data_IF_294572165066
#
_entry.id   IF_294572165066
#
_cell.length_a   1.000
_cell.length_b   1.000
_cell.length_c   1.000
_cell.angle_alpha   90.00
_cell.angle_beta   90.00
_cell.angle_gamma   90.00
#
_symmetry.space_group_name_H-M   'P 1'
#
loop_
_entity.id
_entity.type
_entity.pdbx_description
1 polymer ?
#
# COMPACT_ATOMS: atom_id res chain seq x y z
N UNK A 1 1.30 -2.87 -7.64
CA UNK A 1 -0.11 -2.79 -7.36
C UNK A 1 -1.44 -3.25 -8.31
N UNK A 2 -1.14 -2.74 -9.36
CA UNK A 2 -1.94 -2.72 -10.75
C UNK A 2 -2.59 -4.39 -10.94
N UNK A 3 -1.96 -5.39 -10.71
CA UNK A 3 -2.72 -6.99 -10.18
C UNK A 3 -3.46 -7.14 -9.61
N UNK A 4 -3.37 -6.11 -8.47
CA UNK A 4 -4.05 -6.45 -7.34
C UNK A 4 -5.82 -5.86 -7.71
N UNK A 5 -6.03 -4.53 -8.75
CA UNK A 5 -6.80 -3.89 -8.16
C UNK A 5 -7.85 -4.02 -9.52
N UNK A 6 -8.70 -4.87 -9.50
CA UNK A 6 -9.30 -4.87 -11.29
C UNK A 6 -10.20 -3.95 -11.42
N UNK A 7 -10.72 -2.63 -10.30
CA UNK A 7 -11.98 -2.11 -10.51
C UNK A 7 -10.51 -0.66 -11.04
N UNK A 8 -9.23 -0.48 -10.00
CA UNK A 8 -8.95 0.36 -10.82
C UNK A 8 -8.64 0.84 -12.06
N UNK A 9 -9.26 1.45 -13.08
CA UNK A 9 -9.75 2.28 -13.94
C UNK A 9 -7.79 2.61 -14.70
N UNK A 10 -7.88 2.84 -16.08
CA UNK A 10 -6.35 3.01 -15.89
C UNK A 10 -5.76 4.57 -16.07
N UNK A 11 -6.54 5.54 -15.01
CA UNK A 11 -6.68 6.74 -14.44
C UNK A 11 -5.71 6.42 -13.22
N UNK A 12 -5.22 7.91 -12.90
CA UNK A 12 -4.66 8.04 -11.53
C UNK A 12 -5.39 7.72 -10.27
N UNK A 13 -4.73 6.38 -9.59
CA UNK A 13 -5.58 6.17 -7.89
C UNK A 13 -5.10 7.54 -7.44
N UNK A 14 -6.82 8.02 -6.80
CA UNK A 14 -6.69 8.92 -6.37
C UNK A 14 -6.41 9.12 -4.59
N UNK A 15 -6.22 9.37 -3.69
CA UNK A 15 -5.73 9.11 -2.44
C UNK A 15 -7.16 8.75 -1.21
N UNK A 16 -8.16 9.72 -2.07
CA UNK A 16 -9.44 9.20 -1.45
C UNK A 16 -10.18 7.89 -2.37
N UNK A 17 -9.78 7.43 -3.12
CA UNK A 17 -10.43 5.75 -3.60
C UNK A 17 -9.66 4.97 -2.49
N UNK A 18 -11.43 4.28 -2.67
CA UNK A 18 -11.53 3.04 -1.46
C UNK A 18 -11.23 1.82 -1.74
N UNK A 19 -10.13 1.16 -1.27
CA UNK A 19 -9.16 -0.36 -1.60
C UNK A 19 -9.95 -1.16 -2.01
N UNK A 20 -11.43 -1.54 -0.99
CA UNK A 20 -12.54 -2.25 -0.99
C UNK A 20 -13.55 -2.33 -2.11
N UNK A 21 -13.25 -1.16 -2.41
CA UNK A 21 -14.55 -0.66 -3.78
C UNK A 21 -13.39 -0.80 -5.11
N UNK A 22 -12.15 -0.61 -5.11
CA UNK A 22 -11.21 -1.06 -6.01
C UNK A 22 -11.23 -2.41 -6.43
N UNK A 23 -11.31 -3.61 -5.31
CA UNK A 23 -11.48 -5.22 -5.26
C UNK A 23 -10.52 -5.52 -4.89
N UNK A 24 -10.07 -4.62 -3.46
CA UNK A 24 -8.64 -5.65 -2.96
C UNK A 24 -9.35 -6.14 -2.09
N UNK A 25 -9.39 -7.42 -2.14
CA UNK A 25 -9.92 -8.62 -1.48
C UNK A 25 -8.17 -8.85 -0.46
N UNK A 26 -8.89 -9.70 0.69
CA UNK A 26 -7.38 -10.11 1.75
C UNK A 26 -6.46 -11.01 1.11
N UNK A 27 -6.85 -11.54 0.19
CA UNK A 27 -5.25 -12.18 -0.34
C UNK A 27 -4.51 -10.90 -1.46
N UNK A 28 -5.38 -9.80 -2.04
CA UNK A 28 -4.54 -9.04 -2.68
C UNK A 28 -4.15 -8.33 -1.38
N UNK A 29 -4.63 -7.84 -0.32
CA UNK A 29 -3.83 -7.15 1.00
C UNK A 29 -2.61 -7.15 1.12
N UNK A 30 -2.40 -9.19 1.03
CA UNK A 30 -0.90 -10.26 1.59
C UNK A 30 -0.05 -9.68 0.36
N UNK A 31 -0.67 -9.60 -1.11
CA UNK A 31 0.35 -9.55 -1.93
C UNK A 31 0.82 -8.41 -2.68
N UNK A 32 -0.11 -7.11 -1.54
CA UNK A 32 0.25 -5.93 -1.88
C UNK A 32 1.70 -5.28 -0.79
N UNK A 33 1.03 -5.31 0.40
CA UNK A 33 1.67 -5.30 1.53
C UNK A 33 3.67 -6.43 1.49
N UNK A 34 3.53 -7.64 0.71
CA UNK A 34 4.90 -7.98 0.49
C UNK A 34 5.19 -7.64 -0.67
N UNK A 35 4.54 -6.77 -1.95
CA UNK A 35 5.39 -5.97 -2.79
C UNK A 35 6.10 -4.19 -2.07
N UNK A 36 5.66 -3.84 -1.43
CA UNK A 36 5.71 -2.67 -0.95
C UNK A 36 6.72 -3.31 0.11
N UNK A 37 6.40 -4.29 0.49
CA UNK A 37 7.90 -3.98 1.42
C UNK A 37 9.18 -4.75 1.23
N UNK A 38 9.25 -5.93 -0.02
CA UNK A 38 10.16 -5.97 -0.65
C UNK A 38 10.26 -4.94 -1.57
N UNK A 39 9.45 -3.96 -2.54
CA UNK A 39 10.31 -2.58 -3.53
C UNK A 39 11.03 -1.60 -2.53
N UNK A 40 10.56 -1.92 -1.23
CA UNK A 40 10.96 -0.51 -0.61
C UNK A 40 11.95 -1.61 1.04
N UNK A 41 12.63 -2.54 0.41
CA UNK A 41 13.29 -3.22 1.95
C UNK A 41 12.74 -3.25 3.25
N UNK A 42 11.40 -2.53 3.55
CA UNK A 42 11.14 -2.32 4.79
C UNK A 42 10.42 -3.59 5.43
N UNK A 43 9.73 -3.71 6.63
CA UNK A 43 9.01 -4.36 7.19
C UNK A 43 7.84 -3.37 7.92
N UNK A 44 6.64 -3.48 7.06
CA UNK A 44 5.12 -2.64 7.52
C UNK A 44 4.98 -3.46 9.06
N UNK A 45 5.21 -2.78 10.34
CA UNK A 45 4.21 -3.46 11.64
C UNK A 45 2.89 -3.66 11.69
N UNK A 46 2.36 -4.61 12.18
CA UNK A 46 1.05 -5.29 12.12
C UNK A 46 0.26 -4.21 12.89
N UNK A 47 0.91 -3.32 13.72
CA UNK A 47 0.01 -2.31 14.59
C UNK A 47 -0.56 -1.01 13.81
N UNK A 48 0.44 -1.24 12.35
CA UNK A 48 -0.23 -0.46 11.43
C UNK A 48 -1.39 -0.61 10.27
N UNK A 49 -1.57 -1.74 10.54
CA UNK A 49 -1.90 -2.73 9.67
C UNK A 49 -3.18 -3.23 9.77
N UNK A 50 -3.92 -2.18 9.72
CA UNK A 50 -5.51 -1.97 10.72
C UNK A 50 -6.66 -1.65 9.38
N UNK A 51 -8.02 -1.88 9.90
CA UNK A 51 -8.56 -2.05 8.48
C UNK A 51 -9.08 0.07 8.11
N UNK A 52 -8.55 0.86 8.87
CA UNK A 52 -8.39 2.19 8.49
C UNK A 52 -7.15 2.14 7.40
N UNK A 53 -5.64 1.52 8.02
CA UNK A 53 -4.88 1.53 6.80
C UNK A 53 -5.20 0.99 5.23
N UNK A 54 -6.23 0.00 5.41
CA UNK A 54 -6.60 -0.57 3.99
C UNK A 54 -8.29 0.02 3.93
N UNK A 55 -8.44 1.21 4.02
CA UNK A 55 -9.59 2.25 3.79
C UNK A 55 -9.81 2.74 2.53
N UNK A 56 -8.71 3.45 2.43
CA UNK A 56 -8.24 4.28 1.30
C UNK A 56 -6.66 3.79 0.71
N UNK A 57 -7.03 4.47 -0.29
CA UNK A 57 -5.05 4.22 -1.33
C UNK A 57 -4.66 5.11 -0.40
N UNK A 58 -5.08 6.55 0.09
CA UNK A 58 -4.22 7.50 0.95
C UNK A 58 -3.74 6.96 2.07
N UNK A 59 -4.70 6.58 3.06
CA UNK A 59 -4.68 6.12 3.86
C UNK A 59 -3.21 4.71 4.19
N UNK A 60 -3.32 3.79 2.85
CA UNK A 60 -2.52 2.90 3.24
C UNK A 60 -0.93 3.67 2.48
N UNK A 61 -1.01 4.56 1.60
CA UNK A 61 0.22 5.38 1.63
C UNK A 61 0.78 6.08 2.94
N UNK A 62 0.29 6.67 3.52
CA UNK A 62 0.46 7.39 4.80
C UNK A 62 1.19 6.34 5.74
N UNK A 63 0.18 5.28 5.44
CA UNK A 63 1.29 3.91 6.64
C UNK A 63 2.54 4.18 6.00
N UNK A 64 2.60 3.38 4.97
CA UNK A 64 3.75 2.83 4.46
C UNK A 64 4.98 4.14 4.50
N UNK A 65 4.46 5.78 4.22
CA UNK A 65 5.21 6.83 3.88
C UNK A 65 5.71 7.07 5.91
N UNK A 66 4.74 6.47 6.75
CA UNK A 66 5.15 6.83 8.28
C UNK A 66 6.35 5.72 8.41
N UNK A 67 6.69 4.78 7.85
CA UNK A 67 7.83 3.75 8.04
C UNK A 67 8.39 3.75 7.20
N UNK A 68 8.86 4.51 5.98
CA UNK A 68 9.84 4.74 5.21
C UNK A 68 10.87 5.78 6.01
N UNK A 69 11.56 5.19 5.87
CA UNK A 69 12.73 6.11 6.41
C UNK A 69 13.51 7.33 5.35
N UNK A 70 13.78 8.24 6.33
CA UNK A 70 13.76 9.56 5.64
C UNK A 70 15.14 9.04 4.73
N UNK A 71 16.32 8.26 4.65
CA UNK A 71 17.17 8.38 3.96
C UNK A 71 17.74 7.04 3.68
N UNK A 72 17.61 6.44 2.82
CA UNK A 72 18.03 5.51 1.72
C UNK A 72 18.86 6.02 0.40
N UNK A 73 18.91 7.38 0.31
CA UNK A 73 19.66 8.11 -0.71
C UNK A 73 21.08 7.82 -0.45
N UNK A 74 21.93 6.23 -1.06
CA UNK A 74 22.98 6.40 -1.78
C UNK A 74 24.09 5.61 -0.93
N UNK A 75 24.04 4.41 -0.41
CA UNK A 75 25.43 3.41 -0.58
C UNK A 75 25.01 2.14 -1.66
N UNK A 76 26.19 2.73 -2.47
CA UNK A 76 26.91 2.09 -3.44
C UNK A 76 27.72 2.61 -4.88
#
# INVERSE_FOLDING_TARGET
MRPYLPYADDAELSADDDLAVLGLDSMGVVQLLAAVEEGYQLQLPDELLDQESFSTVGTLWQTVAAVLPPDQRGEN
#
